data_IF_105553044630
#
_entry.id   IF_105553044630
#
_cell.length_a   1.000
_cell.length_b   1.000
_cell.length_c   1.000
_cell.angle_alpha   90.00
_cell.angle_beta   90.00
_cell.angle_gamma   90.00
#
_symmetry.space_group_name_H-M   'P 1'
#
loop_
_entity.id
_entity.type
_entity.pdbx_description
1 polymer ?
#
# COMPACT_ATOMS: atom_id res chain seq x y z
N UNK A 1 -12.48 0.05 4.80
CA UNK A 1 -12.14 -1.52 4.99
C UNK A 1 -13.73 -2.04 4.46
N UNK A 2 -14.72 -2.06 5.32
CA UNK A 2 -16.23 -1.84 4.48
C UNK A 2 -16.51 -3.76 4.24
N UNK A 3 -16.04 -4.56 5.04
CA UNK A 3 -15.97 -6.45 4.37
C UNK A 3 -17.44 -6.47 4.55
N UNK A 4 -18.06 -6.17 6.06
CA UNK A 4 -19.35 -6.67 6.28
C UNK A 4 -20.50 -5.42 5.88
N UNK A 5 -20.69 -4.52 5.23
CA UNK A 5 -21.42 -3.36 3.96
C UNK A 5 -21.32 -4.20 2.85
N UNK A 6 -20.02 -4.99 1.99
CA UNK A 6 -19.26 -5.76 1.31
C UNK A 6 -20.64 -7.21 1.25
N UNK A 7 -20.35 -7.68 2.19
CA UNK A 7 -20.66 -8.82 2.22
C UNK A 7 -22.37 -8.64 2.07
N UNK A 8 -23.02 -7.72 2.75
CA UNK A 8 -24.18 -7.68 2.68
C UNK A 8 -24.94 -7.58 1.29
N UNK A 9 -24.22 -6.40 0.71
CA UNK A 9 -24.79 -6.16 -0.74
C UNK A 9 -24.55 -7.73 -1.36
N UNK A 10 -23.51 -7.92 -1.33
CA UNK A 10 -23.44 -9.63 -2.12
C UNK A 10 -24.51 -10.27 -2.05
N UNK A 11 -24.90 -10.58 -0.91
CA UNK A 11 -26.50 -11.23 -0.17
C UNK A 11 -27.46 -10.97 -0.68
N UNK A 12 -27.53 -9.43 -0.84
CA UNK A 12 -28.85 -8.62 -1.79
C UNK A 12 -28.80 -8.80 -3.01
N UNK A 13 -27.46 -9.17 -3.93
CA UNK A 13 -27.81 -9.50 -5.04
C UNK A 13 -27.38 -10.76 -5.38
N UNK A 14 -26.93 -11.62 -5.06
CA UNK A 14 -27.29 -12.95 -5.18
C UNK A 14 -28.79 -13.29 -4.84
N UNK A 15 -29.32 -12.88 -4.20
CA UNK A 15 -30.80 -13.15 -3.82
C UNK A 15 -31.30 -12.51 -5.10
N UNK A 16 -31.47 -11.20 -5.46
CA UNK A 16 -32.06 -11.04 -6.57
C UNK A 16 -31.22 -12.22 -8.45
N UNK A 17 -30.14 -12.24 -8.11
CA UNK A 17 -30.08 -13.66 -9.35
C UNK A 17 -30.92 -14.51 -9.38
N UNK A 18 -30.90 -15.15 -8.00
CA UNK A 18 -31.68 -16.38 -8.03
C UNK A 18 -33.21 -16.47 -8.46
N UNK A 19 -33.66 -14.85 -8.70
CA UNK A 19 -34.78 -14.61 -9.41
C UNK A 19 -35.27 -14.71 -11.06
N UNK A 20 -33.66 -14.46 -11.17
CA UNK A 20 -33.54 -14.36 -12.41
C UNK A 20 -33.01 -16.09 -13.10
N UNK A 21 -32.23 -16.80 -11.85
CA UNK A 21 -31.55 -18.44 -12.60
C UNK A 21 -31.91 -19.37 -11.66
N UNK A 22 -33.11 -19.68 -11.52
CA UNK A 22 -33.83 -20.24 -10.20
C UNK A 22 -33.27 -21.44 -10.10
N UNK A 23 -32.50 -22.18 -10.87
CA UNK A 23 -31.25 -23.42 -10.73
C UNK A 23 -30.11 -22.71 -10.14
N UNK A 24 -29.47 -21.57 -9.91
CA UNK A 24 -28.42 -21.23 -9.10
C UNK A 24 -28.15 -21.78 -8.00
N UNK A 25 -27.43 -22.37 -7.34
CA UNK A 25 -27.12 -23.07 -5.94
C UNK A 25 -25.90 -21.89 -5.43
N UNK A 26 -25.80 -21.07 -4.43
CA UNK A 26 -24.58 -20.37 -3.92
C UNK A 26 -24.26 -21.04 -2.69
N UNK A 27 -23.16 -22.15 -3.55
CA UNK A 27 -22.27 -22.81 -2.21
C UNK A 27 -21.51 -21.52 -1.26
N UNK A 28 -21.14 -21.08 -1.10
CA UNK A 28 -20.73 -19.61 -0.20
C UNK A 28 -20.37 -18.09 -0.87
N UNK A 29 -20.58 -17.12 -0.30
CA UNK A 29 -20.92 -15.62 -0.21
C UNK A 29 -18.97 -15.35 -0.34
N UNK A 30 -18.18 -16.15 -0.39
CA UNK A 30 -16.85 -15.69 -0.77
C UNK A 30 -16.41 -17.26 -0.79
N UNK A 31 -15.59 -17.09 -2.39
CA UNK A 31 -15.38 -18.12 -3.17
C UNK A 31 -14.11 -17.96 -3.43
N UNK A 32 -13.27 -17.58 -2.11
CA UNK A 32 -11.65 -17.19 -2.16
C UNK A 32 -11.30 -16.28 -3.09
N UNK A 33 -11.82 -15.66 -4.44
CA UNK A 33 -11.66 -15.04 -5.53
C UNK A 33 -11.75 -13.02 -5.04
N UNK A 34 -11.62 -13.13 -3.75
CA UNK A 34 -12.15 -11.63 -3.42
C UNK A 34 -10.52 -10.77 -3.39
N UNK A 35 -9.40 -11.58 -2.85
CA UNK A 35 -9.28 -12.41 -1.59
C UNK A 35 -8.65 -12.04 -0.01
N UNK A 36 -9.28 -12.41 0.77
CA UNK A 36 -9.61 -11.14 1.74
C UNK A 36 -8.67 -12.72 2.62
N UNK A 37 -7.34 -11.52 3.33
CA UNK A 37 -6.60 -12.49 4.24
C UNK A 37 -5.65 -13.51 3.83
N UNK A 38 -5.44 -13.85 2.60
CA UNK A 38 -4.71 -14.73 1.66
C UNK A 38 -3.63 -13.90 0.60
N UNK A 39 -2.72 -14.22 0.14
CA UNK A 39 -1.44 -13.69 -0.63
C UNK A 39 -2.58 -14.02 -2.08
N UNK A 40 -2.73 -13.54 -2.91
CA UNK A 40 -3.51 -13.67 -4.58
C UNK A 40 -3.02 -12.73 -5.50
N UNK A 41 -2.74 -12.95 -6.94
CA UNK A 41 -2.20 -12.27 -7.76
C UNK A 41 -3.43 -11.47 -7.71
N UNK A 42 -4.64 -11.70 -7.95
CA UNK A 42 -6.12 -10.93 -7.94
C UNK A 42 -6.18 -9.18 -7.46
N UNK A 43 -5.47 -9.47 -6.29
CA UNK A 43 -5.26 -8.24 -5.13
C UNK A 43 -3.95 -7.63 -5.85
N UNK A 44 -3.17 -8.37 -6.40
CA UNK A 44 -2.01 -7.31 -6.82
C UNK A 44 -2.35 -7.08 -8.60
N UNK A 45 -3.36 -7.56 -9.23
CA UNK A 45 -3.26 -6.94 -10.27
C UNK A 45 -4.25 -5.61 -10.46
N UNK A 46 -5.48 -6.09 -9.81
CA UNK A 46 -7.15 -5.70 -10.00
C UNK A 46 -6.91 -4.90 -8.76
N UNK A 47 -6.07 -4.70 -7.95
CA UNK A 47 -6.45 -4.19 -6.45
C UNK A 47 -7.05 -4.34 -5.66
N UNK A 48 -7.46 -3.91 -4.50
CA UNK A 48 -8.45 -4.20 -3.20
C UNK A 48 -8.13 -3.07 -2.10
N UNK A 49 -9.71 -2.87 -1.81
CA UNK A 49 -9.76 -1.57 -1.16
C UNK A 49 -8.66 -0.30 -1.43
N UNK A 50 -7.91 0.69 -1.16
CA UNK A 50 -7.18 1.89 -1.50
C UNK A 50 -6.24 1.14 -2.34
N UNK A 51 -5.62 1.70 -3.59
CA UNK A 51 -4.73 1.20 -4.10
C UNK A 51 -3.67 3.31 -4.13
N UNK A 52 -2.90 2.93 -3.85
CA UNK A 52 -1.91 4.16 -3.93
C UNK A 52 -0.13 4.22 -4.29
N UNK A 53 0.16 5.34 -4.48
CA UNK A 53 1.52 5.59 -5.32
C UNK A 53 2.44 6.54 -4.34
N UNK A 54 3.23 6.77 -3.58
CA UNK A 54 3.82 7.65 -3.21
C UNK A 54 5.26 7.78 -3.74
N UNK A 55 6.17 9.09 -4.04
CA UNK A 55 7.34 9.30 -4.24
C UNK A 55 7.98 9.92 -3.86
N UNK A 56 9.07 10.21 -3.58
CA UNK A 56 10.01 11.33 -2.73
C UNK A 56 11.37 11.22 -4.35
N UNK A 57 12.32 12.48 -4.45
CA UNK A 57 13.14 12.92 -4.48
C UNK A 57 14.07 13.12 -3.73
N UNK A 58 15.42 12.72 -3.52
CA UNK A 58 16.24 13.03 -2.65
C UNK A 58 17.56 13.50 -3.18
N UNK A 59 18.01 14.60 -2.65
CA UNK A 59 19.79 15.15 -2.63
C UNK A 59 20.72 14.30 -2.65
N UNK A 60 21.83 14.23 -3.08
CA UNK A 60 22.99 12.88 -3.29
C UNK A 60 23.68 13.44 -1.70
N UNK A 61 23.74 14.54 -1.13
CA UNK A 61 23.78 15.03 0.16
C UNK A 61 23.40 14.44 1.16
N UNK A 62 21.58 13.99 1.09
CA UNK A 62 20.86 13.68 1.79
C UNK A 62 20.63 11.94 1.98
N UNK A 63 21.30 11.71 0.90
CA UNK A 63 21.79 9.83 0.88
C UNK A 63 22.63 9.96 1.49
N UNK A 64 23.47 10.88 1.59
CA UNK A 64 25.86 10.78 2.26
C UNK A 64 25.21 11.04 3.72
N UNK A 65 24.66 12.26 3.94
CA UNK A 65 24.46 12.58 5.21
C UNK A 65 23.67 12.18 6.13
N UNK A 66 22.10 11.52 5.61
CA UNK A 66 21.27 11.31 6.84
C UNK A 66 21.89 9.51 6.31
N UNK A 67 21.29 9.18 4.88
CA UNK A 67 21.37 7.88 4.92
C UNK A 67 22.59 6.46 5.01
N UNK A 68 23.43 7.36 5.16
CA UNK A 68 24.98 7.03 5.04
C UNK A 68 25.59 5.64 3.93
N UNK A 69 24.73 6.55 2.56
CA UNK A 69 24.70 5.63 1.77
C UNK A 69 25.10 6.51 0.22
N UNK A 70 25.18 6.10 -0.68
CA UNK A 70 25.10 6.91 -2.14
C UNK A 70 24.11 6.39 -3.03
N UNK A 71 23.90 7.32 -4.18
CA UNK A 71 22.69 6.87 -4.61
C UNK A 71 22.73 5.31 -5.77
N UNK A 72 23.95 5.57 -6.38
CA UNK A 72 24.42 4.06 -7.37
C UNK A 72 23.72 2.88 -6.57
N UNK A 73 24.66 2.98 -4.78
CA UNK A 73 24.51 1.76 -4.16
C UNK A 73 23.04 1.22 -3.87
N UNK A 74 22.11 2.87 -3.42
CA UNK A 74 20.83 2.61 -2.89
C UNK A 74 20.01 1.80 -4.32
N UNK A 75 20.06 2.54 -5.53
CA UNK A 75 19.78 2.11 -7.02
C UNK A 75 20.26 0.63 -7.23
N UNK A 76 21.28 -0.06 -6.84
CA UNK A 76 21.80 -1.14 -7.46
C UNK A 76 21.10 -2.31 -6.17
N UNK A 77 21.19 -1.86 -4.96
CA UNK A 77 20.76 -2.33 -3.90
C UNK A 77 19.10 -2.80 -3.94
N UNK A 78 18.11 -1.89 -4.92
CA UNK A 78 17.09 -2.08 -4.92
C UNK A 78 16.43 -2.98 -6.06
N UNK A 79 17.33 -2.52 -6.94
CA UNK A 79 17.12 -3.72 -8.83
C UNK A 79 17.35 -5.09 -7.84
N UNK A 80 18.56 -5.50 -7.48
CA UNK A 80 19.24 -6.98 -6.78
C UNK A 80 18.34 -7.45 -5.74
N UNK A 81 17.88 -6.67 -4.73
CA UNK A 81 17.15 -6.96 -3.82
C UNK A 81 15.33 -7.17 -3.89
N UNK A 82 14.73 -5.73 -4.18
CA UNK A 82 14.30 -5.92 -4.38
C UNK A 82 13.32 -6.69 -5.75
N UNK A 83 14.01 -6.52 -6.95
CA UNK A 83 12.97 -6.84 -7.73
C UNK A 83 13.90 -7.84 -8.47
N UNK A 84 14.83 -8.14 -8.81
CA UNK A 84 15.73 -9.43 -9.15
C UNK A 84 15.42 -10.24 -8.13
N UNK A 85 15.59 -10.63 -7.10
CA UNK A 85 15.97 -11.01 -5.77
C UNK A 85 14.36 -11.93 -5.13
N UNK A 86 13.27 -10.78 -5.55
CA UNK A 86 11.76 -10.80 -5.29
C UNK A 86 11.11 -12.28 -6.39
N UNK A 87 11.74 -11.97 -7.97
CA UNK A 87 11.67 -12.88 -9.19
C UNK A 87 12.12 -13.91 -8.75
N UNK A 88 13.80 -14.31 -8.70
CA UNK A 88 13.97 -15.65 -8.23
C UNK A 88 13.36 -16.23 -7.46
N UNK A 89 12.58 -15.32 -6.58
CA UNK A 89 11.85 -16.11 -5.31
C UNK A 89 10.47 -16.55 -5.29
N UNK A 90 9.79 -16.01 -6.92
CA UNK A 90 8.46 -16.49 -7.48
C UNK A 90 7.61 -15.46 -6.42
N UNK A 91 8.00 -14.43 -5.97
CA UNK A 91 7.47 -13.59 -4.99
C UNK A 91 6.68 -12.86 -6.28
N UNK A 92 4.64 -12.98 -5.41
CA UNK A 92 4.02 -12.50 -5.90
C UNK A 92 3.06 -11.19 -5.48
N UNK A 93 3.54 -9.85 -5.86
CA UNK A 93 3.76 -8.36 -5.05
C UNK A 93 4.44 -8.29 -3.85
N UNK A 94 5.24 -8.85 -3.85
CA UNK A 94 6.26 -8.72 -2.37
C UNK A 94 7.68 -8.45 -3.03
N UNK A 95 7.72 -6.93 -3.80
CA UNK A 95 8.91 -6.57 -4.62
C UNK A 95 9.34 -5.13 -3.86
N UNK A 96 9.54 -5.27 -2.35
CA UNK A 96 9.92 -4.28 -1.47
C UNK A 96 10.98 -4.93 -0.58
N UNK A 97 11.35 -4.07 0.30
CA UNK A 97 11.93 -4.72 1.34
C UNK A 97 11.34 -4.77 2.51
N UNK A 98 10.26 -3.90 3.47
CA UNK A 98 9.77 -4.45 4.54
C UNK A 98 8.49 -3.84 4.32
N UNK A 99 7.26 -3.70 3.28
CA UNK A 99 6.39 -3.14 3.63
C UNK A 99 5.79 -3.18 4.57
N UNK A 100 5.59 -4.73 5.09
CA UNK A 100 4.65 -5.72 6.08
C UNK A 100 5.16 -5.16 7.38
N UNK A 101 6.30 -4.23 7.58
CA UNK A 101 6.55 -3.96 9.41
C UNK A 101 5.93 -2.48 9.37
N UNK A 102 6.14 -2.02 8.28
CA UNK A 102 5.54 -0.43 8.48
C UNK A 102 3.47 -0.57 8.56
N UNK A 103 3.00 -1.57 7.65
CA UNK A 103 1.52 -1.76 7.46
C UNK A 103 1.08 -2.51 8.96
N UNK A 104 1.74 -3.41 9.13
CA UNK A 104 1.41 -4.06 10.68
C UNK A 104 1.74 -2.80 11.75
N UNK A 105 2.52 -2.45 11.71
CA UNK A 105 2.75 -1.36 12.62
C UNK A 105 1.01 -0.35 13.01
N UNK A 106 1.01 0.20 11.62
CA UNK A 106 0.13 1.08 11.40
C UNK A 106 -1.34 0.61 11.81
N UNK A 107 -1.50 -0.78 11.69
CA UNK A 107 -2.77 -1.05 10.91
C UNK A 107 -2.96 -1.62 13.34
N UNK A 108 -1.70 -2.11 14.04
CA UNK A 108 -1.65 -2.10 15.01
C UNK A 108 -2.45 -0.99 16.09
N UNK A 109 -1.61 0.10 15.73
CA UNK A 109 -1.96 1.18 16.35
C UNK A 109 -2.83 1.95 16.32
N UNK A 110 -3.77 2.07 14.70
CA UNK A 110 -4.87 2.44 13.95
C UNK A 110 -6.23 1.21 14.11
N UNK A 111 -6.29 0.41 14.78
CA UNK A 111 -7.17 -0.33 14.72
C UNK A 111 -7.81 -0.78 13.33
N UNK A 112 -6.92 -0.94 12.76
CA UNK A 112 -7.42 -1.64 11.15
C UNK A 112 -7.49 -3.19 12.00
N UNK A 113 -7.28 -4.41 10.75
CA UNK A 113 -7.65 -5.45 10.64
C UNK A 113 -5.92 -5.84 10.58
N UNK A 114 -5.42 -6.53 11.53
CA UNK A 114 -4.03 -7.03 11.75
C UNK A 114 -4.16 -7.92 10.46
N UNK A 115 -4.91 -8.87 9.73
CA UNK A 115 -4.67 -10.13 9.31
C UNK A 115 -4.87 -9.78 7.80
N UNK A 116 -4.98 -8.52 7.48
CA UNK A 116 -4.80 -7.66 6.24
C UNK A 116 -3.49 -7.00 5.93
N UNK A 117 -2.78 -7.21 6.34
CA UNK A 117 -0.92 -7.23 6.68
C UNK A 117 -0.59 -8.29 5.39
N UNK A 118 -1.40 -9.01 5.13
CA UNK A 118 -1.31 -9.91 4.22
C UNK A 118 -1.19 -9.30 2.60
N UNK A 119 -2.74 -8.63 2.42
CA UNK A 119 -2.48 -7.74 1.45
C UNK A 119 -1.93 -6.30 1.19
N UNK A 120 -2.14 -6.13 2.61
CA UNK A 120 -1.08 -4.34 2.79
C UNK A 120 0.29 -4.63 2.65
N UNK A 121 0.68 -5.61 2.53
CA UNK A 121 2.11 -5.72 2.51
C UNK A 121 2.29 -6.00 0.85
N UNK A 122 1.52 -6.13 -0.18
CA UNK A 122 2.17 -5.89 -1.84
C UNK A 122 2.57 -4.71 -1.68
N UNK A 123 3.25 -4.02 -2.48
CA UNK A 123 4.42 -3.32 -2.60
C UNK A 123 5.33 -3.34 -3.80
N UNK A 124 5.57 -2.43 -4.79
CA UNK A 124 6.30 -2.57 -5.50
C UNK A 124 7.71 -0.84 -5.20
N UNK A 125 8.40 -1.75 -4.74
CA UNK A 125 9.84 -0.22 -4.59
C UNK A 125 10.68 -0.05 -6.26
N UNK A 126 10.45 0.83 -6.66
CA UNK A 126 11.32 1.27 -7.36
C UNK A 126 12.52 2.60 -7.21
N UNK A 127 13.65 2.59 -7.65
CA UNK A 127 14.70 3.63 -7.00
C UNK A 127 15.40 4.10 -8.21
N UNK A 128 15.76 5.15 -8.45
CA UNK A 128 16.17 5.50 -10.21
C UNK A 128 17.03 6.77 -9.84
N UNK A 129 18.15 6.79 -10.71
CA UNK A 129 19.12 8.16 -10.38
C UNK A 129 18.63 8.94 -11.64
N UNK A 130 17.92 10.23 -11.04
CA UNK A 130 17.51 11.33 -11.61
C UNK A 130 18.69 12.50 -11.75
N UNK A 131 18.09 13.46 -12.91
CA UNK A 131 18.79 14.25 -12.54
C UNK A 131 18.80 15.90 -11.64
N UNK A 132 19.23 16.49 -11.30
CA UNK A 132 19.08 17.14 -9.60
C UNK A 132 17.31 17.99 -9.76
N UNK A 133 16.80 17.69 -8.80
CA UNK A 133 15.57 18.47 -9.11
C UNK A 133 14.27 17.35 -9.40
N UNK A 134 14.92 16.31 -10.41
CA UNK A 134 13.97 15.03 -10.67
C UNK A 134 13.51 15.36 -11.99
N UNK A 135 12.92 14.54 -13.07
CA UNK A 135 12.07 14.89 -14.06
C UNK A 135 11.15 16.03 -14.19
N UNK A 136 11.25 17.06 -15.31
CA UNK A 136 10.50 18.09 -15.62
C UNK A 136 10.63 19.02 -14.34
N UNK A 137 11.19 19.39 -13.64
CA UNK A 137 11.34 20.80 -12.22
C UNK A 137 11.91 21.36 -12.84
N UNK A 138 11.30 22.56 -12.97
CA UNK A 138 11.78 23.93 -13.50
C UNK A 138 12.63 24.89 -12.24
N UNK A 139 12.75 24.23 -11.11
CA UNK A 139 13.49 25.13 -9.95
C UNK A 139 15.04 24.48 -10.11
N UNK A 140 15.87 25.67 -10.17
CA UNK A 140 17.36 25.47 -10.01
C UNK A 140 17.32 24.37 -8.78
N UNK A 141 18.04 23.16 -8.28
CA UNK A 141 18.69 22.73 -7.09
C UNK A 141 18.94 23.19 -5.66
N UNK A 142 18.89 23.00 -4.88
CA UNK A 142 19.18 24.11 -3.66
C UNK A 142 20.66 23.77 -3.56
N UNK A 143 21.31 24.93 -3.51
CA UNK A 143 22.95 24.90 -3.57
C UNK A 143 23.78 24.44 -2.98
N UNK A 144 23.00 23.55 -1.87
CA UNK A 144 23.40 22.40 -0.54
C UNK A 144 23.21 21.26 -1.25
N UNK A 145 22.55 20.78 -2.51
CA UNK A 145 22.15 19.26 -2.54
C UNK A 145 23.17 18.66 -2.55
N UNK A 146 24.50 19.02 -2.58
CA UNK A 146 25.63 18.07 -2.87
C UNK A 146 26.18 17.71 -4.31
N UNK A 147 26.73 17.24 -5.21
CA UNK A 147 27.09 17.03 -6.58
C UNK A 147 26.62 15.37 -6.69
N UNK A 148 25.96 15.77 -7.86
CA UNK A 148 26.20 14.16 -8.64
C UNK A 148 23.96 14.17 -8.60
N UNK A 149 23.87 12.56 -9.04
CA UNK A 149 22.56 12.55 -9.46
C UNK A 149 21.77 12.19 -8.18
N UNK A 150 20.54 12.58 -8.08
CA UNK A 150 19.63 12.55 -7.38
C UNK A 150 18.91 11.21 -7.40
N UNK A 151 18.55 11.04 -6.00
CA UNK A 151 17.58 9.46 -5.95
C UNK A 151 16.08 9.87 -5.86
N UNK A 152 15.40 9.31 -7.07
CA UNK A 152 13.85 8.93 -6.91
C UNK A 152 13.89 7.80 -6.33
N UNK A 153 12.48 7.89 -5.05
CA UNK A 153 12.44 6.27 -4.42
C UNK A 153 10.74 6.77 -5.04
N UNK A 154 10.15 5.52 -5.41
CA UNK A 154 8.47 5.17 -5.30
C UNK A 154 8.14 4.45 -4.83
N UNK A 155 6.85 4.03 -3.99
CA UNK A 155 6.50 2.66 -3.39
C UNK A 155 4.74 2.61 -4.14
N UNK A 156 4.18 2.09 -4.79
CA UNK A 156 2.90 1.18 -5.11
C UNK A 156 2.49 0.41 -4.38
N UNK A 157 1.28 0.48 -3.59
CA UNK A 157 0.51 -0.60 -2.79
C UNK A 157 -0.81 -1.06 -3.39
N UNK A 158 -1.28 -1.96 -4.20
CA UNK A 158 -2.55 -1.48 -4.84
C UNK A 158 -3.51 -2.19 -3.93
N UNK A 159 -3.47 -2.52 -2.34
CA UNK A 159 -4.19 -3.66 -1.60
C UNK A 159 -4.33 -3.39 -0.29
N UNK A 160 -4.52 -1.63 -0.14
CA UNK A 160 -4.62 -1.01 1.14
C UNK A 160 -5.70 -1.41 2.01
N UNK A 161 -6.18 -2.43 2.44
CA UNK A 161 -6.94 -2.44 3.23
C UNK A 161 -7.55 -1.67 4.57
N UNK A 162 -8.15 -0.30 4.32
CA UNK A 162 -7.66 0.45 5.54
C UNK A 162 -9.22 0.75 6.21
N UNK A 163 -9.73 1.52 7.00
CA UNK A 163 -10.80 2.46 7.22
C UNK A 163 -10.63 3.04 8.69
N UNK A 164 -11.44 4.00 8.79
CA UNK A 164 -11.58 5.14 10.01
C UNK A 164 -12.33 4.83 10.84
N UNK A 165 -13.89 4.21 10.49
CA UNK A 165 -14.78 4.27 11.05
C UNK A 165 -15.13 2.54 11.01
N UNK A 166 -15.48 1.91 12.11
CA UNK A 166 -15.83 0.26 12.27
C UNK A 166 -14.81 -0.39 13.04
N UNK A 167 -15.11 -1.72 12.94
CA UNK A 167 -14.30 -2.86 13.63
C UNK A 167 -13.23 -1.94 14.90
N UNK A 168 -11.94 -2.45 14.65
CA UNK A 168 -10.80 -1.77 16.12
C UNK A 168 -10.86 -0.11 16.50
N UNK A 169 -10.86 0.23 15.64
CA UNK A 169 -11.31 2.13 15.20
C UNK A 169 -12.22 2.38 16.36
N UNK A 170 -12.65 1.88 16.63
CA UNK A 170 -13.80 2.60 18.13
C UNK A 170 -13.20 2.74 19.16
N UNK A 171 -12.09 1.86 19.32
CA UNK A 171 -11.64 1.62 20.77
C UNK A 171 -11.00 2.83 21.34
N UNK A 172 -10.88 3.57 21.98
CA UNK A 172 -10.20 4.64 22.48
C UNK A 172 -8.95 4.93 22.33
N UNK A 173 -7.87 4.01 22.41
CA UNK A 173 -6.36 4.00 21.70
C UNK A 173 -6.53 4.77 20.62
N UNK A 174 -6.51 3.13 19.84
CA UNK A 174 -7.03 3.47 18.29
C UNK A 174 -7.25 4.50 17.80
N UNK A 175 -8.66 5.25 18.44
CA UNK A 175 -8.93 6.33 18.23
C UNK A 175 -8.19 7.54 18.50
N UNK A 176 -7.10 7.51 19.13
CA UNK A 176 -6.58 8.80 19.77
C UNK A 176 -5.17 8.90 18.69
N UNK A 177 -4.70 7.42 17.87
CA UNK A 177 -3.68 7.49 16.88
C UNK A 177 -4.36 8.23 15.53
N UNK A 178 -5.70 7.65 15.46
CA UNK A 178 -6.04 8.30 14.32
C UNK A 178 -6.22 9.84 14.69
N UNK A 179 -6.71 10.17 15.64
CA UNK A 179 -6.65 11.62 15.77
C UNK A 179 -5.59 12.32 15.58
N UNK A 180 -3.95 11.47 15.93
CA UNK A 180 -3.26 12.06 15.96
C UNK A 180 -2.84 12.50 14.10
N UNK A 181 -3.61 11.81 13.14
CA UNK A 181 -3.23 11.69 12.15
C UNK A 181 -4.46 12.02 11.38
N UNK A 182 -5.23 13.21 11.78
CA UNK A 182 -6.29 13.99 11.38
C UNK A 182 -7.58 13.21 10.59
N UNK A 183 -7.37 11.86 11.07
CA UNK A 183 -8.03 10.85 9.94
C UNK A 183 -9.25 10.29 10.64
N UNK A 184 -9.71 10.24 12.05
CA UNK A 184 -10.49 9.50 12.92
C UNK A 184 -11.94 10.22 12.96
N UNK A 185 -13.06 8.88 12.68
CA UNK A 185 -14.12 9.23 11.91
C UNK A 185 -14.53 9.12 10.57
N UNK A 186 -15.89 9.36 10.09
CA UNK A 186 -16.76 9.33 8.87
C UNK A 186 -15.85 11.08 8.74
N UNK A 187 -15.88 11.44 7.36
CA UNK A 187 -15.59 12.43 6.89
C UNK A 187 -17.24 12.87 5.95
N UNK A 188 -17.60 14.03 6.10
CA UNK A 188 -18.39 14.66 5.29
C UNK A 188 -18.49 15.27 4.49
N UNK A 189 -17.35 14.53 3.68
CA UNK A 189 -17.31 14.83 1.73
C UNK A 189 -16.95 16.20 1.26
N UNK A 190 -16.34 16.96 2.20
CA UNK A 190 -15.46 18.65 2.18
C UNK A 190 -14.33 18.41 2.14
N UNK A 191 -13.59 17.49 1.65
CA UNK A 191 -12.38 17.24 1.04
C UNK A 191 -11.68 16.94 -0.04
#
# INVERSE_FOLDING_TARGET
>A
MGMNMCTKGVHAVLDALRLRFPRMEVLSLSGNVCADKKPAAVNWIDGRGHSMVAECILPPRIVEDVLKSNVAAMVNANMWKNLVGSAVAGSVGGFNAHAANVAAAMYLACGQDPAQVVEASHCLTTMEAVPPGGYGNPHPPPADSGEGPWLHVTVSCPALCVGTVGGGTRLPAQQACLRMLNACGASDGAR
#
